data_IF_884814928837
#
_entry.id   IF_884814928837
#
_cell.length_a   1.000
_cell.length_b   1.000
_cell.length_c   1.000
_cell.angle_alpha   90.00
_cell.angle_beta   90.00
_cell.angle_gamma   90.00
#
_symmetry.space_group_name_H-M   'P 1'
#
loop_
_entity.id
_entity.type
_entity.pdbx_description
1 polymer ?
#
# COMPACT_ATOMS: atom_id res chain seq x y z
N UNK A 1 -6.77 -11.20 -22.47
CA UNK A 1 -6.09 -10.94 -21.23
C UNK A 1 -6.53 -9.42 -21.22
N UNK A 2 -7.17 -9.21 -19.93
CA UNK A 2 -7.68 -7.76 -19.58
C UNK A 2 -6.54 -7.09 -19.27
N UNK A 3 -6.02 -5.64 -19.66
CA UNK A 3 -5.17 -4.88 -19.47
C UNK A 3 -4.92 -4.14 -18.31
N UNK A 4 -3.85 -4.76 -17.41
CA UNK A 4 -2.78 -4.48 -16.38
C UNK A 4 -2.91 -2.89 -16.04
N UNK A 5 -3.85 -1.89 -15.27
CA UNK A 5 -3.81 -1.12 -15.61
C UNK A 5 -3.59 -0.31 -14.34
N UNK A 6 -3.19 1.57 -14.08
CA UNK A 6 -2.97 1.53 -12.24
C UNK A 6 -4.45 1.98 -12.05
N UNK A 7 -4.81 1.87 -10.75
CA UNK A 7 -6.24 2.33 -10.26
C UNK A 7 -6.16 3.16 -9.40
N UNK A 8 -5.16 3.16 -8.84
CA UNK A 8 -4.64 4.37 -7.71
C UNK A 8 -3.46 4.30 -7.45
N UNK A 9 -3.24 5.43 -7.51
CA UNK A 9 -1.13 5.86 -6.60
C UNK A 9 -1.03 6.91 -6.09
N UNK A 10 -0.24 7.05 -5.14
CA UNK A 10 0.22 7.82 -3.89
C UNK A 10 0.90 8.14 -3.34
N UNK A 11 1.18 9.07 -2.48
CA UNK A 11 2.56 8.73 -1.62
C UNK A 11 1.63 8.12 0.18
N UNK A 12 1.97 7.27 0.12
CA UNK A 12 1.31 6.71 2.14
C UNK A 12 3.11 6.97 3.00
N UNK A 13 2.55 6.75 4.16
CA UNK A 13 3.60 6.13 5.14
C UNK A 13 3.21 4.83 5.17
N UNK A 14 4.12 3.96 4.93
CA UNK A 14 4.38 2.69 5.61
C UNK A 14 5.27 2.89 6.69
N UNK A 15 4.84 1.67 7.64
CA UNK A 15 5.33 1.65 8.88
C UNK A 15 6.20 0.41 8.98
N UNK A 16 7.39 0.13 9.07
CA UNK A 16 8.21 -0.48 8.94
C UNK A 16 8.09 -1.98 10.29
N UNK A 17 8.15 -3.14 9.10
CA UNK A 17 7.78 -3.86 10.27
C UNK A 17 8.88 -4.53 11.68
N UNK A 18 9.97 -4.50 11.59
CA UNK A 18 10.23 -4.79 12.55
C UNK A 18 10.74 -3.63 13.33
N UNK A 19 11.37 -2.53 12.72
CA UNK A 19 11.70 -1.15 13.46
C UNK A 19 10.41 -0.35 13.26
N UNK A 20 9.62 0.43 13.95
CA UNK A 20 8.38 1.22 13.67
C UNK A 20 8.46 2.31 13.37
N UNK A 21 9.82 2.88 12.71
CA UNK A 21 9.53 3.76 11.88
C UNK A 21 8.42 3.84 10.86
N UNK A 22 7.86 5.54 10.24
CA UNK A 22 7.44 5.42 9.76
C UNK A 22 8.10 5.69 8.42
N UNK A 23 7.92 5.42 6.72
CA UNK A 23 8.76 5.66 5.63
C UNK A 23 7.70 5.97 4.63
N UNK A 24 8.34 7.23 4.29
CA UNK A 24 7.21 7.41 2.70
C UNK A 24 7.53 6.56 1.75
N UNK A 25 7.02 5.96 1.22
CA UNK A 25 6.88 5.09 -0.03
C UNK A 25 5.45 5.56 -0.94
N UNK A 26 5.96 5.74 -2.11
CA UNK A 26 4.84 5.70 -3.53
C UNK A 26 4.10 4.73 -3.75
N UNK A 27 2.85 4.16 -3.70
CA UNK A 27 2.64 3.39 -3.53
C UNK A 27 1.36 3.33 -4.71
N UNK A 28 1.65 1.96 -6.22
CA UNK A 28 0.56 2.05 -7.35
C UNK A 28 -0.49 0.81 -6.76
N UNK A 29 -1.32 0.97 -7.11
CA UNK A 29 -2.84 0.00 -6.99
C UNK A 29 -3.26 -0.39 -8.41
N UNK A 30 -2.70 -1.67 -8.91
CA UNK A 30 -3.53 -2.22 -10.24
C UNK A 30 -4.59 -3.26 -10.26
N UNK A 31 -5.52 -2.96 -11.31
CA UNK A 31 -6.45 -3.57 -11.63
C UNK A 31 -6.66 -5.61 -11.18
N UNK A 32 -5.29 -6.26 -11.70
CA UNK A 32 -4.76 -7.20 -10.88
C UNK A 32 -4.93 -7.45 -9.57
N UNK A 33 -4.50 -6.40 -8.93
CA UNK A 33 -4.58 -6.32 -7.59
C UNK A 33 -3.38 -6.70 -6.91
N UNK A 34 -2.36 -6.20 -7.99
CA UNK A 34 -0.41 -5.70 -7.26
C UNK A 34 -0.37 -4.51 -6.65
N UNK A 35 -0.34 -4.47 -5.47
CA UNK A 35 -0.08 -3.42 -4.42
C UNK A 35 1.42 -2.99 -4.36
N UNK A 36 1.91 -1.88 -5.41
CA UNK A 36 3.85 -1.92 -5.43
C UNK A 36 4.16 -0.72 -4.97
N UNK A 37 5.19 -0.66 -3.98
CA UNK A 37 5.61 0.63 -3.39
C UNK A 37 7.15 0.85 -3.63
N UNK A 38 7.06 1.75 -4.17
CA UNK A 38 8.51 2.09 -4.42
C UNK A 38 8.96 3.47 -3.26
N UNK A 39 10.36 3.18 -3.10
CA UNK A 39 11.30 4.51 -2.69
C UNK A 39 10.75 6.07 -2.99
N UNK A 40 10.35 6.32 -4.50
CA UNK A 40 10.29 7.33 -5.01
C UNK A 40 9.39 6.99 -5.84
N UNK A 41 8.42 7.93 -6.88
CA UNK A 41 7.73 8.07 -8.07
C UNK A 41 8.78 7.08 -9.11
N UNK A 42 8.11 5.96 -9.81
CA UNK A 42 8.92 5.51 -10.89
C UNK A 42 8.34 6.96 -12.18
N UNK A 43 9.40 7.16 -12.68
CA UNK A 43 9.30 7.68 -13.82
C UNK A 43 9.40 6.75 -14.93
N UNK A 44 8.84 6.97 -16.18
CA UNK A 44 8.26 6.36 -17.36
C UNK A 44 9.24 5.50 -18.14
N UNK A 45 10.33 5.52 -17.94
CA UNK A 45 11.51 4.89 -18.93
C UNK A 45 12.13 4.34 -17.42
N UNK A 46 12.39 4.31 -16.72
CA UNK A 46 13.39 3.18 -15.38
C UNK A 46 12.57 3.07 -14.68
N UNK A 47 11.60 2.17 -14.18
CA UNK A 47 11.15 1.51 -13.05
C UNK A 47 12.01 1.78 -12.43
N UNK A 48 12.34 2.02 -10.72
CA UNK A 48 13.03 1.83 -9.60
C UNK A 48 13.08 0.57 -8.97
N UNK A 49 13.55 -0.52 -8.52
CA UNK A 49 13.57 -1.84 -8.04
C UNK A 49 12.49 -1.49 -6.99
N UNK A 50 10.81 -2.36 -7.17
CA UNK A 50 10.10 -1.87 -6.64
C UNK A 50 10.64 -2.68 -4.82
N UNK A 51 10.32 -1.94 -4.29
CA UNK A 51 10.61 -2.10 -2.31
C UNK A 51 9.18 -2.97 -1.54
N UNK A 52 8.30 -2.88 -2.02
CA UNK A 52 7.11 -3.60 -1.90
C UNK A 52 6.51 -4.02 -2.79
N UNK A 53 5.81 -5.16 -3.01
CA UNK A 53 5.69 -6.05 -3.94
C UNK A 53 4.48 -7.21 -3.38
N UNK A 54 3.56 -6.99 -3.31
CA UNK A 54 2.35 -7.90 -2.65
C UNK A 54 1.13 -7.89 -3.27
N UNK A 55 -0.10 -9.21 -3.33
CA UNK A 55 -1.17 -9.00 -4.30
C UNK A 55 -2.30 -8.75 -2.71
N UNK A 56 -3.43 -7.53 -3.13
CA UNK A 56 -4.13 -7.54 -2.78
C UNK A 56 -5.40 -8.42 -2.75
N UNK A 57 -5.51 -9.04 -3.70
CA UNK A 57 -6.80 -9.51 -3.86
C UNK A 57 -7.52 -10.35 -3.24
N UNK A 58 -7.32 -10.64 -2.10
CA UNK A 58 -7.61 -11.64 -0.73
C UNK A 58 -7.57 -10.81 0.68
N UNK A 59 -7.31 -9.86 0.36
CA UNK A 59 -7.14 -8.81 1.56
C UNK A 59 -7.82 -8.32 2.13
N UNK A 60 -7.81 -8.51 3.55
CA UNK A 60 -9.21 -7.76 4.64
C UNK A 60 -7.86 -5.91 4.98
N UNK A 61 -9.12 -5.13 4.25
CA UNK A 61 -8.52 -3.75 5.04
C UNK A 61 -9.42 -3.55 6.09
N UNK A 62 -8.41 -2.84 6.90
CA UNK A 62 -8.76 -1.99 8.33
C UNK A 62 -8.77 -0.73 8.70
N UNK A 63 -9.56 -0.01 9.03
CA UNK A 63 -9.41 1.50 9.31
C UNK A 63 -8.59 1.57 10.55
N UNK A 64 -8.34 2.43 11.35
CA UNK A 64 -7.82 2.86 12.58
C UNK A 64 -7.31 3.80 12.92
N UNK A 65 -7.67 4.41 14.27
CA UNK A 65 -6.73 5.95 14.56
C UNK A 65 -5.91 5.60 15.28
N UNK A 66 -5.19 4.55 15.23
CA UNK A 66 -3.66 4.11 16.45
C UNK A 66 -3.36 3.09 15.50
N UNK A 67 -1.75 3.86 15.73
CA UNK A 67 -1.23 4.60 16.18
C UNK A 67 -1.20 6.55 16.36
N UNK A 68 -1.60 6.45 15.32
CA UNK A 68 -1.73 7.86 14.39
C UNK A 68 -3.07 7.80 13.77
N UNK A 69 -3.86 9.05 13.49
CA UNK A 69 -5.07 9.33 12.91
C UNK A 69 -5.03 9.30 11.32
N UNK A 70 -5.73 8.20 10.39
CA UNK A 70 -5.64 8.11 9.22
C UNK A 70 -5.28 6.62 9.13
N UNK A 71 -5.17 6.07 9.69
CA UNK A 71 -4.24 4.61 9.79
C UNK A 71 -5.26 3.54 9.06
N UNK A 72 -4.43 2.75 8.47
CA UNK A 72 -5.03 2.13 7.87
C UNK A 72 -4.06 0.14 8.08
N UNK A 73 -4.64 -1.08 7.75
CA UNK A 73 -3.85 -2.04 7.79
C UNK A 73 -4.90 -3.00 6.84
N UNK A 74 -4.00 -3.25 5.95
CA UNK A 74 -3.87 -4.45 4.91
C UNK A 74 -2.87 -5.70 5.28
N UNK A 75 -4.33 -6.49 5.83
CA UNK A 75 -4.20 -7.24 6.22
C UNK A 75 -4.46 -8.65 5.29
N UNK A 76 -3.04 -9.37 4.72
CA UNK A 76 -2.95 -10.87 3.74
C UNK A 76 -2.99 -11.67 4.07
N UNK A 77 -2.46 -12.98 3.51
CA UNK A 77 -2.13 -14.37 3.60
C UNK A 77 -0.85 -14.03 2.48
N UNK A 78 0.08 -14.29 2.72
CA UNK A 78 1.22 -14.71 1.57
C UNK A 78 2.28 -16.07 2.15
N UNK A 79 1.38 -16.98 1.37
CA UNK A 79 1.58 -18.54 1.04
C UNK A 79 0.76 -18.79 2.59
N UNK A 80 1.07 -19.43 3.57
CA UNK A 80 0.11 -19.96 4.67
C UNK A 80 0.25 -19.03 5.96
N UNK A 81 0.96 -17.59 5.91
CA UNK A 81 1.20 -16.94 6.76
C UNK A 81 -0.09 -16.01 6.87
N UNK A 82 -0.24 -15.18 7.82
CA UNK A 82 -1.12 -13.48 7.71
C UNK A 82 -0.13 -13.02 8.05
N UNK A 83 -0.37 -11.48 6.91
CA UNK A 83 0.82 -10.75 7.28
C UNK A 83 0.24 -9.36 7.39
N UNK A 84 0.41 -8.61 8.20
CA UNK A 84 0.14 -7.65 7.92
C UNK A 84 0.62 -6.24 8.24
N UNK A 85 0.00 -5.29 7.07
CA UNK A 85 0.85 -4.25 6.82
C UNK A 85 0.14 -2.58 7.29
N UNK A 86 0.63 -2.03 8.11
CA UNK A 86 0.11 -0.52 8.25
C UNK A 86 0.44 0.29 7.42
N UNK A 87 -0.24 1.27 6.73
CA UNK A 87 -0.30 2.32 6.48
C UNK A 87 -0.89 3.67 6.92
N UNK A 88 -0.31 4.98 6.74
CA UNK A 88 -1.26 6.44 7.23
C UNK A 88 -1.24 7.12 6.22
N UNK A 89 -1.95 7.66 6.10
CA UNK A 89 -2.12 9.08 5.28
C UNK A 89 -1.73 10.47 5.86
N UNK A 90 -1.77 11.62 5.71
CA UNK A 90 -1.64 12.86 6.43
C UNK A 90 -3.26 13.26 6.22
N UNK A 91 -3.85 13.29 5.15
CA UNK A 91 -5.07 13.55 5.24
C UNK A 91 -6.08 12.11 4.89
N UNK A 92 -7.30 12.10 5.38
CA UNK A 92 -8.56 11.47 5.16
C UNK A 92 -8.71 11.03 3.99
N UNK A 93 -9.04 12.24 2.93
CA UNK A 93 -9.04 12.05 1.47
C UNK A 93 -8.01 11.01 0.39
N UNK A 94 -6.84 11.06 1.47
CA UNK A 94 -6.06 10.31 0.69
C UNK A 94 -5.93 8.91 0.39
N UNK A 95 -6.77 8.49 1.54
CA UNK A 95 -6.89 6.93 2.29
C UNK A 95 -7.54 6.06 1.24
N UNK A 96 -6.77 4.96 0.54
CA UNK A 96 -7.37 4.20 -0.52
C UNK A 96 -8.61 3.65 0.37
N UNK A 97 -8.92 3.88 1.15
CA UNK A 97 -9.89 3.10 2.13
C UNK A 97 -11.34 4.32 2.09
N UNK A 98 -11.48 5.82 1.41
CA UNK A 98 -12.62 6.77 1.26
C UNK A 98 -13.05 6.42 0.10
N UNK A 99 -12.83 5.54 -0.97
CA UNK A 99 -13.89 5.73 -1.94
C UNK A 99 -14.56 4.05 -1.60
N UNK A 100 -15.36 4.39 -0.77
CA UNK A 100 -16.47 2.81 -0.92
C UNK A 100 -17.85 3.74 -0.25
#
# INVERSE_FOLDING_TARGET
>A
MSDVTIVKEGWVQKRGEYIKNWRPRYFLLKTDGSFIGYKEKPQDVDLPYPLNNFSVAKCQLMKTERPKPNTFIIRCLQWTTVIERTFHVDTPEESLASQG
#
